data_IF_850062470434
#
_entry.id   IF_850062470434
#
_cell.length_a   1.000
_cell.length_b   1.000
_cell.length_c   1.000
_cell.angle_alpha   90.00
_cell.angle_beta   90.00
_cell.angle_gamma   90.00
#
_symmetry.space_group_name_H-M   'P 1'
#
loop_
_entity.id
_entity.type
_entity.pdbx_description
1 polymer ?
#
# COMPACT_ATOMS: atom_id res chain seq x y z
N UNK A 1 -30.39 -16.13 -25.97
CA UNK A 1 -28.83 -16.74 -25.48
C UNK A 1 -28.49 -15.23 -25.46
N UNK A 2 -28.09 -14.49 -26.35
CA UNK A 2 -27.38 -12.83 -26.65
C UNK A 2 -27.47 -11.57 -25.66
N UNK A 3 -28.60 -11.89 -25.00
CA UNK A 3 -29.05 -10.77 -23.73
C UNK A 3 -28.30 -11.35 -22.07
N UNK A 4 -28.36 -12.22 -22.13
CA UNK A 4 -27.65 -13.19 -20.87
C UNK A 4 -25.82 -12.68 -21.11
N UNK A 5 -25.18 -12.82 -22.44
CA UNK A 5 -24.32 -12.78 -22.61
C UNK A 5 -23.50 -11.19 -22.54
N UNK A 6 -24.36 -10.34 -23.42
CA UNK A 6 -24.18 -8.24 -22.79
C UNK A 6 -23.94 -8.53 -21.37
N UNK A 7 -25.09 -9.13 -20.90
CA UNK A 7 -25.71 -8.35 -19.10
C UNK A 7 -24.01 -9.14 -18.40
N UNK A 8 -23.61 -9.97 -18.65
CA UNK A 8 -22.05 -10.73 -18.19
C UNK A 8 -21.26 -9.49 -18.26
N UNK A 9 -21.39 -9.41 -20.27
CA UNK A 9 -20.00 -8.57 -20.12
C UNK A 9 -20.28 -7.22 -19.88
N UNK A 10 -20.83 -6.42 -19.65
CA UNK A 10 -21.48 -5.23 -18.78
C UNK A 10 -21.07 -5.18 -17.71
N UNK A 11 -21.34 -6.60 -17.01
CA UNK A 11 -20.79 -6.54 -15.24
C UNK A 11 -19.30 -6.46 -15.24
N UNK A 12 -18.82 -7.38 -15.83
CA UNK A 12 -17.42 -7.43 -16.19
C UNK A 12 -16.47 -6.37 -15.89
N UNK A 13 -17.14 -5.34 -16.70
CA UNK A 13 -16.36 -4.27 -17.47
C UNK A 13 -16.66 -2.64 -16.41
N UNK A 14 -17.42 -3.44 -15.57
CA UNK A 14 -18.08 -2.50 -14.30
C UNK A 14 -17.48 -2.95 -13.06
N UNK A 15 -17.02 -4.15 -13.13
CA UNK A 15 -15.66 -5.25 -11.98
C UNK A 15 -14.36 -4.51 -12.26
N UNK A 16 -14.23 -4.66 -13.34
CA UNK A 16 -12.91 -3.94 -13.97
C UNK A 16 -12.94 -2.83 -13.92
N UNK A 17 -13.96 -1.33 -14.02
CA UNK A 17 -13.72 -0.24 -13.63
C UNK A 17 -13.33 -0.20 -12.56
N UNK A 18 -13.97 -0.97 -11.46
CA UNK A 18 -13.89 -0.74 -10.08
C UNK A 18 -12.76 -0.90 -9.38
N UNK A 19 -11.90 -1.98 -9.92
CA UNK A 19 -10.92 -2.41 -9.42
C UNK A 19 -9.64 -1.62 -9.89
N UNK A 20 -9.95 -1.31 -11.51
CA UNK A 20 -8.79 -0.24 -11.57
C UNK A 20 -8.94 1.24 -10.64
N UNK A 21 -10.06 1.48 -10.83
CA UNK A 21 -10.47 2.95 -9.27
C UNK A 21 -9.51 2.48 -7.86
N UNK A 22 -10.01 1.50 -7.57
CA UNK A 22 -9.31 1.19 -6.29
C UNK A 22 -7.41 0.87 -6.40
N UNK A 23 -7.36 0.37 -7.46
CA UNK A 23 -5.88 0.46 -7.63
C UNK A 23 -5.14 1.50 -7.38
N UNK A 24 -5.75 2.67 -8.65
CA UNK A 24 -5.53 3.98 -8.18
C UNK A 24 -5.94 5.03 -6.73
N UNK A 25 -6.84 4.38 -6.17
CA UNK A 25 -6.72 5.00 -4.87
C UNK A 25 -5.41 3.88 -4.01
N UNK A 26 -5.37 2.90 -4.14
CA UNK A 26 -4.38 2.83 -3.73
C UNK A 26 -2.92 3.29 -4.01
N UNK A 27 -2.42 3.43 -5.26
CA UNK A 27 -1.89 4.45 -5.68
C UNK A 27 -1.09 5.43 -5.01
N UNK A 28 -2.28 6.14 -4.92
CA UNK A 28 -2.28 7.24 -4.22
C UNK A 28 -2.21 7.62 -2.57
N UNK A 29 -2.83 6.62 -1.99
CA UNK A 29 -2.86 6.36 -0.42
C UNK A 29 -1.04 6.12 -0.04
N UNK A 30 -0.60 5.18 -1.33
CA UNK A 30 1.21 5.02 -0.69
C UNK A 30 1.76 6.39 -1.18
N UNK A 31 1.12 7.15 -1.89
CA UNK A 31 2.22 8.35 -2.50
C UNK A 31 2.26 9.28 -1.25
N UNK A 32 0.99 9.29 -0.39
CA UNK A 32 0.67 10.35 0.71
C UNK A 32 1.85 9.97 1.63
N UNK A 33 1.42 8.24 2.06
CA UNK A 33 2.66 7.63 3.12
C UNK A 33 3.66 7.49 2.95
N UNK A 34 4.11 7.74 1.73
CA UNK A 34 6.03 7.92 1.07
C UNK A 34 6.21 9.05 1.88
N UNK A 35 5.73 10.49 0.90
CA UNK A 35 5.77 11.90 1.55
C UNK A 35 5.82 12.12 2.54
N UNK A 36 5.03 11.92 3.55
CA UNK A 36 5.15 11.60 5.07
C UNK A 36 6.39 11.09 5.94
N UNK A 37 7.09 10.05 5.26
CA UNK A 37 7.74 9.07 5.69
C UNK A 37 9.34 10.00 5.37
N UNK A 38 9.43 10.18 4.12
CA UNK A 38 10.59 10.83 3.87
C UNK A 38 10.44 12.76 5.21
N UNK A 39 9.62 13.33 5.04
CA UNK A 39 9.71 14.48 5.71
C UNK A 39 10.46 13.76 7.65
N UNK A 40 9.83 12.73 7.98
CA UNK A 40 10.31 12.41 9.11
C UNK A 40 11.77 12.10 9.32
N UNK A 41 12.51 12.00 10.29
CA UNK A 41 13.55 11.64 10.74
C UNK A 41 13.85 10.13 10.49
N UNK A 42 14.35 9.55 9.82
CA UNK A 42 14.61 7.99 9.68
C UNK A 42 14.33 7.17 10.95
N UNK A 43 15.17 7.53 11.59
CA UNK A 43 14.93 6.81 12.73
C UNK A 43 13.42 6.84 13.14
N UNK A 44 12.80 7.66 13.41
CA UNK A 44 11.27 7.60 13.61
C UNK A 44 10.81 7.02 12.73
N UNK A 45 10.73 7.02 11.47
CA UNK A 45 10.10 6.56 10.08
C UNK A 45 10.32 4.50 10.38
N UNK A 46 11.35 4.25 10.80
CA UNK A 46 11.53 2.97 11.04
C UNK A 46 10.82 2.55 11.88
N UNK A 47 10.81 3.19 13.01
CA UNK A 47 10.09 2.94 14.29
C UNK A 47 8.47 2.62 14.47
N UNK A 48 7.84 3.71 13.46
CA UNK A 48 6.31 4.06 12.95
C UNK A 48 6.53 2.74 12.20
N UNK A 49 7.21 2.65 11.09
CA UNK A 49 7.40 1.54 10.37
C UNK A 49 7.14 0.00 10.95
N UNK A 50 7.74 -0.23 11.99
CA UNK A 50 7.79 -1.42 12.80
C UNK A 50 6.82 -1.59 13.84
N UNK A 51 5.96 -0.32 14.72
CA UNK A 51 4.99 -0.54 14.59
C UNK A 51 3.65 -0.65 14.55
N UNK A 52 3.73 -0.28 12.72
CA UNK A 52 2.61 -0.95 12.28
C UNK A 52 2.49 -2.08 11.60
N UNK A 53 3.82 -2.86 11.52
CA UNK A 53 3.71 -4.30 11.37
C UNK A 53 3.50 -5.11 12.14
N UNK A 54 3.76 -4.67 13.59
CA UNK A 54 3.57 -5.43 14.60
C UNK A 54 2.06 -5.24 15.23
N UNK A 55 1.21 -4.47 14.86
CA UNK A 55 -0.43 -3.73 14.83
C UNK A 55 -0.80 -4.79 13.51
N UNK A 56 -0.39 -5.15 12.66
CA UNK A 56 -1.04 -5.59 11.38
C UNK A 56 -0.72 -7.32 12.13
N UNK A 57 0.15 -7.70 12.80
CA UNK A 57 -0.31 -9.00 12.93
C UNK A 57 -1.03 -9.18 14.29
N UNK A 58 -1.42 -8.37 14.96
CA UNK A 58 -2.34 -8.23 16.10
C UNK A 58 -3.77 -8.36 15.30
N UNK A 59 -4.00 -8.02 14.27
CA UNK A 59 -4.84 -8.44 13.69
C UNK A 59 -5.07 -9.26 12.12
N UNK A 60 -3.70 -9.95 12.76
CA UNK A 60 -4.00 -11.28 11.84
C UNK A 60 -4.73 -12.02 11.11
N UNK A 61 -5.98 -12.39 12.66
CA UNK A 61 -7.48 -13.40 12.05
C UNK A 61 -8.41 -12.79 11.27
N UNK A 62 -8.60 -11.35 11.84
CA UNK A 62 -9.67 -10.44 10.49
C UNK A 62 -8.98 -10.07 9.26
N UNK A 63 -7.54 -10.02 9.23
CA UNK A 63 -7.15 -9.68 7.58
C UNK A 63 -7.24 -10.73 6.80
N UNK A 64 -6.76 -11.69 7.70
CA UNK A 64 -6.39 -13.29 6.55
C UNK A 64 -5.50 -12.98 6.26
N UNK A 65 -4.64 -13.80 5.62
CA UNK A 65 -3.22 -14.67 5.37
C UNK A 65 -2.76 -13.71 4.09
N UNK A 66 -3.71 -13.59 3.15
CA UNK A 66 -3.48 -13.10 1.95
C UNK A 66 -3.37 -11.16 1.99
N UNK A 67 -3.84 -10.51 2.89
CA UNK A 67 -3.76 -9.03 3.31
C UNK A 67 -2.56 -8.82 4.35
N UNK A 68 -2.76 -9.86 5.18
CA UNK A 68 -1.65 -9.35 5.80
C UNK A 68 -0.47 -9.36 5.37
N UNK A 69 -0.11 -10.45 4.24
CA UNK A 69 0.78 -10.47 3.30
C UNK A 69 1.44 -9.42 2.44
N UNK A 70 0.34 -8.75 1.87
CA UNK A 70 0.16 -7.87 1.03
C UNK A 70 0.30 -6.33 2.00
N UNK A 71 -0.03 -6.50 2.86
CA UNK A 71 0.22 -5.33 3.96
C UNK A 71 1.68 -5.21 4.68
N UNK A 72 2.60 -6.32 4.91
CA UNK A 72 3.36 -6.50 5.89
C UNK A 72 4.78 -6.25 4.39
N UNK A 73 4.80 -6.33 3.33
CA UNK A 73 5.42 -6.47 1.74
C UNK A 73 5.22 -5.19 1.47
N UNK A 74 4.06 -4.35 1.40
CA UNK A 74 4.17 -2.61 1.74
C UNK A 74 5.00 -1.83 2.22
N UNK A 75 4.94 -2.40 3.58
CA UNK A 75 5.70 -1.80 5.07
C UNK A 75 7.07 -2.26 4.73
N UNK A 76 7.50 -3.33 3.89
CA UNK A 76 9.17 -3.29 3.55
C UNK A 76 9.31 -2.38 2.68
N UNK A 77 8.62 -1.97 1.58
CA UNK A 77 8.69 -1.64 0.53
C UNK A 77 9.17 -0.17 0.72
N UNK A 78 8.32 0.69 1.77
CA UNK A 78 8.69 2.06 2.41
C UNK A 78 10.04 1.82 3.09
N UNK A 79 10.01 0.73 3.96
CA UNK A 79 11.98 1.08 3.99
C UNK A 79 12.57 0.86 3.41
N UNK A 80 12.76 0.08 1.91
CA UNK A 80 13.66 0.34 1.09
C UNK A 80 13.75 1.59 0.39
N UNK A 81 12.55 2.19 -0.22
CA UNK A 81 12.36 3.56 -0.38
C UNK A 81 13.02 4.71 0.59
N UNK A 82 12.72 4.31 1.73
CA UNK A 82 13.48 5.52 2.22
C UNK A 82 14.74 5.93 3.08
N UNK A 83 15.23 4.54 2.99
CA UNK A 83 17.42 3.88 2.83
C UNK A 83 17.59 4.54 2.02
N UNK A 84 17.01 4.58 0.56
CA UNK A 84 17.50 4.74 -0.38
C UNK A 84 17.32 6.28 -0.45
N UNK A 85 16.69 6.77 0.09
CA UNK A 85 16.71 8.74 -0.20
C UNK A 85 17.83 9.13 0.91
N UNK A 86 19.00 8.86 0.81
CA UNK A 86 20.31 9.27 1.60
C UNK A 86 19.96 10.89 1.36
N UNK A 87 19.54 11.34 2.59
CA UNK A 87 19.45 12.68 2.65
C UNK A 87 21.27 13.57 2.61
N UNK A 88 20.78 14.06 1.06
CA UNK A 88 22.22 15.16 1.20
C UNK A 88 22.69 15.37 2.01
N UNK A 89 23.97 14.88 2.63
CA UNK A 89 24.65 15.56 4.05
C UNK A 89 25.20 16.88 3.03
N UNK A 90 24.89 17.96 3.51
CA UNK A 90 25.01 19.38 3.86
C UNK A 90 25.21 19.38 5.03
N UNK A 91 26.41 20.21 5.44
CA UNK A 91 27.59 20.10 6.21
C UNK A 91 28.58 19.42 7.01
N UNK A 92 29.43 19.69 6.18
CA UNK A 92 30.79 19.74 7.04
C UNK A 92 31.52 20.86 6.43
#
# INVERSE_FOLDING_TARGET
MKVKSQAMAARSFQIEKALLQFEGAIFCMRDIVAQVLVQTPGVHADTMIQQLADRAHMFAEQLGPERLTGYIDELQMFRTEIGEIKVPTEHA
#
